data_IF_917504524289
#
_entry.id   IF_917504524289
#
_cell.length_a   1.000
_cell.length_b   1.000
_cell.length_c   1.000
_cell.angle_alpha   90.00
_cell.angle_beta   90.00
_cell.angle_gamma   90.00
#
_symmetry.space_group_name_H-M   'P 1'
#
loop_
_entity.id
_entity.type
_entity.pdbx_description
1 polymer ?
#
# COMPACT_ATOMS: atom_id res chain seq x y z
N UNK A 1 -0.71 10.48 -23.76
CA UNK A 1 1.09 10.58 -24.11
C UNK A 1 1.04 11.92 -24.89
N UNK A 2 1.16 11.63 -26.39
CA UNK A 2 1.43 12.36 -27.25
C UNK A 2 0.56 13.77 -27.52
N UNK A 3 -0.78 13.78 -26.68
CA UNK A 3 -1.68 14.68 -27.05
C UNK A 3 -1.77 14.84 -25.90
N UNK A 4 -1.84 14.98 -24.67
CA UNK A 4 -1.47 15.68 -23.37
C UNK A 4 -2.87 15.48 -23.17
N UNK A 5 -3.74 14.55 -23.39
CA UNK A 5 -5.33 14.17 -22.56
C UNK A 5 -5.11 13.79 -21.49
N UNK A 6 -6.08 13.97 -20.45
CA UNK A 6 -6.38 13.39 -19.41
C UNK A 6 -6.63 11.58 -19.59
N UNK A 7 -6.15 10.87 -18.56
CA UNK A 7 -5.87 9.03 -19.38
C UNK A 7 -7.40 9.13 -19.01
N UNK A 8 -8.25 9.29 -18.10
CA UNK A 8 -9.61 8.65 -17.70
C UNK A 8 -10.17 9.24 -19.23
N UNK A 9 -10.34 10.22 -19.66
CA UNK A 9 -10.91 10.71 -21.18
C UNK A 9 -10.56 9.66 -22.14
N UNK A 10 -9.13 9.85 -22.00
CA UNK A 10 -8.32 8.87 -23.10
C UNK A 10 -8.88 7.36 -23.67
N UNK A 11 -9.16 6.96 -21.83
CA UNK A 11 -9.62 5.80 -21.78
C UNK A 11 -11.45 5.53 -22.16
N UNK A 12 -12.19 6.66 -22.01
CA UNK A 12 -13.76 6.45 -22.69
C UNK A 12 -13.78 6.71 -23.71
N UNK A 13 -13.20 7.98 -24.15
CA UNK A 13 -12.54 7.74 -25.70
C UNK A 13 -12.53 6.45 -26.87
N UNK A 14 -11.95 5.61 -26.04
CA UNK A 14 -11.20 4.79 -26.65
C UNK A 14 -11.91 3.43 -26.62
N UNK A 15 -13.12 3.45 -25.62
CA UNK A 15 -14.15 2.86 -25.32
C UNK A 15 -14.96 3.02 -26.40
N UNK A 16 -15.39 3.97 -26.42
CA UNK A 16 -16.50 4.61 -27.14
C UNK A 16 -16.06 3.92 -28.64
N UNK A 17 -15.22 4.55 -29.21
CA UNK A 17 -14.48 4.44 -30.14
C UNK A 17 -14.39 2.81 -30.52
N UNK A 18 -13.95 1.95 -29.95
CA UNK A 18 -14.11 0.64 -29.87
C UNK A 18 -15.74 -0.07 -30.18
N UNK A 19 -16.92 0.30 -29.13
CA UNK A 19 -17.65 0.14 -29.32
C UNK A 19 -18.13 0.48 -30.54
N UNK A 20 -18.25 1.52 -31.14
CA UNK A 20 -19.16 1.88 -32.19
C UNK A 20 -18.33 1.23 -33.54
N UNK A 21 -16.79 1.04 -33.65
CA UNK A 21 -16.36 -0.01 -33.87
C UNK A 21 -16.54 -1.33 -34.39
N UNK A 22 -17.00 -1.80 -33.52
CA UNK A 22 -17.58 -2.85 -33.17
C UNK A 22 -19.36 -3.26 -33.77
N UNK A 23 -19.58 -2.06 -33.89
CA UNK A 23 -20.92 -1.95 -34.36
C UNK A 23 -22.22 -2.36 -33.20
N UNK A 24 -21.64 -1.96 -32.43
CA UNK A 24 -22.68 -1.23 -30.80
C UNK A 24 -23.74 -0.70 -31.21
N UNK A 25 -24.86 -0.61 -30.99
CA UNK A 25 -26.05 0.26 -30.88
C UNK A 25 -25.66 1.27 -30.11
N UNK A 26 -25.83 2.38 -30.22
CA UNK A 26 -25.38 3.75 -29.28
C UNK A 26 -26.26 3.87 -28.25
N UNK A 27 -27.14 3.59 -27.61
CA UNK A 27 -28.05 3.21 -26.46
C UNK A 27 -26.80 2.18 -25.86
N UNK A 28 -26.80 0.99 -26.35
CA UNK A 28 -26.37 -0.01 -25.74
C UNK A 28 -24.85 0.00 -25.58
N UNK A 29 -24.22 0.96 -26.28
CA UNK A 29 -22.79 1.23 -25.79
C UNK A 29 -22.99 1.92 -24.38
N UNK A 30 -23.64 3.43 -24.26
CA UNK A 30 -23.57 4.09 -23.53
C UNK A 30 -23.65 3.45 -22.05
N UNK A 31 -25.07 2.47 -22.11
CA UNK A 31 -25.28 1.95 -21.03
C UNK A 31 -24.31 0.91 -20.59
N UNK A 32 -23.74 0.20 -22.07
CA UNK A 32 -22.38 -0.85 -21.48
C UNK A 32 -21.14 0.03 -20.58
N UNK A 33 -20.46 1.36 -20.99
CA UNK A 33 -19.67 2.54 -20.69
C UNK A 33 -20.23 2.44 -19.17
N UNK A 34 -21.35 2.85 -18.76
CA UNK A 34 -21.76 3.54 -17.22
C UNK A 34 -21.98 2.10 -16.30
N UNK A 35 -22.52 1.28 -17.01
CA UNK A 35 -22.31 -0.05 -16.06
C UNK A 35 -21.13 -0.86 -15.83
N UNK A 36 -20.55 -1.13 -16.59
CA UNK A 36 -18.66 -1.19 -16.44
C UNK A 36 -17.84 -0.72 -15.62
N UNK A 37 -18.08 0.77 -15.41
CA UNK A 37 -17.28 2.23 -14.62
C UNK A 37 -18.20 2.01 -13.28
N UNK A 38 -19.89 1.25 -13.44
CA UNK A 38 -20.20 1.27 -11.84
C UNK A 38 -19.95 0.22 -11.26
N UNK A 39 -19.55 -0.91 -11.88
CA UNK A 39 -18.96 -1.71 -11.67
C UNK A 39 -17.83 -2.03 -11.08
N UNK A 40 -16.91 -1.19 -11.73
CA UNK A 40 -15.52 -1.69 -11.30
C UNK A 40 -15.35 -0.41 -10.44
N UNK A 41 -15.72 0.81 -10.26
CA UNK A 41 -16.21 1.62 -8.91
C UNK A 41 -16.78 0.85 -7.61
N UNK A 42 -17.43 0.04 -7.73
CA UNK A 42 -18.49 -0.34 -6.75
C UNK A 42 -17.81 -1.53 -6.14
N UNK A 43 -16.42 -2.22 -6.57
CA UNK A 43 -15.48 -3.35 -5.89
C UNK A 43 -14.55 -2.60 -5.27
N UNK A 44 -14.36 -1.48 -5.42
CA UNK A 44 -12.96 -0.65 -5.10
C UNK A 44 -12.92 0.21 -4.58
N UNK A 45 -14.08 1.54 -4.38
CA UNK A 45 -14.17 2.68 -4.53
C UNK A 45 -13.93 2.67 -2.13
N UNK A 46 -14.69 1.88 -1.89
CA UNK A 46 -14.45 1.70 -0.83
C UNK A 46 -13.17 1.26 -0.25
N UNK A 47 -12.21 0.58 -0.77
CA UNK A 47 -11.20 0.05 -0.23
C UNK A 47 -10.03 1.27 -0.26
N UNK A 48 -10.19 1.95 -1.63
CA UNK A 48 -9.47 2.77 -2.04
C UNK A 48 -9.24 3.59 -0.96
N UNK A 49 -10.55 4.18 -0.98
CA UNK A 49 -11.17 5.12 0.34
C UNK A 49 -10.25 4.70 1.82
N UNK A 50 -11.04 4.00 2.06
CA UNK A 50 -10.58 2.92 3.50
C UNK A 50 -8.81 3.21 3.40
N UNK A 51 -7.95 2.10 2.55
CA UNK A 51 -6.68 2.54 2.61
C UNK A 51 -5.95 3.82 2.64
N UNK A 52 -6.52 4.71 1.63
CA UNK A 52 -5.89 6.11 1.80
C UNK A 52 -6.11 6.86 3.25
N UNK A 53 -7.03 6.77 3.96
CA UNK A 53 -7.51 6.83 5.39
C UNK A 53 -6.40 6.18 6.22
N UNK A 54 -6.66 5.25 6.04
CA UNK A 54 -4.63 4.20 6.99
C UNK A 54 -4.32 4.84 6.80
N UNK A 55 -3.73 4.48 5.71
CA UNK A 55 -2.34 5.20 5.41
C UNK A 55 -1.94 6.41 5.64
N UNK A 56 -3.09 7.36 5.27
CA UNK A 56 -2.77 9.09 5.95
C UNK A 56 -2.49 8.77 7.44
N UNK A 57 -3.25 8.02 8.91
CA UNK A 57 -2.82 8.07 9.69
C UNK A 57 -1.48 7.45 10.22
N UNK A 58 -0.73 6.01 9.21
CA UNK A 58 0.45 5.57 9.41
C UNK A 58 1.29 6.56 8.74
N UNK A 59 1.37 7.13 8.12
CA UNK A 59 1.96 8.53 7.67
C UNK A 59 2.20 9.56 8.78
N UNK A 60 1.34 10.07 9.24
CA UNK A 60 1.10 11.83 9.84
C UNK A 60 1.71 10.84 11.25
N UNK A 61 1.61 9.71 11.53
CA UNK A 61 1.88 9.55 12.97
C UNK A 61 3.12 8.75 13.12
N UNK A 62 4.15 9.10 12.16
CA UNK A 62 5.47 8.42 11.76
C UNK A 62 5.60 6.79 11.66
N UNK A 63 4.73 5.93 11.88
CA UNK A 63 4.46 4.31 11.42
C UNK A 63 5.20 3.98 10.79
N UNK A 64 5.23 4.64 9.68
CA UNK A 64 6.09 3.92 8.44
C UNK A 64 7.50 4.06 8.39
N UNK A 65 7.79 5.26 8.73
CA UNK A 65 9.62 5.60 9.31
C UNK A 65 9.57 4.69 10.67
N UNK A 66 9.03 4.29 11.88
CA UNK A 66 8.98 3.51 12.71
C UNK A 66 9.49 2.36 12.47
N UNK A 67 8.45 1.71 11.51
CA UNK A 67 8.91 0.52 10.82
C UNK A 67 10.64 0.43 10.43
N UNK A 68 10.81 1.48 8.87
CA UNK A 68 12.03 1.77 8.73
C UNK A 68 12.96 1.65 9.44
N UNK A 69 12.74 2.55 10.77
CA UNK A 69 13.98 2.94 11.21
C UNK A 69 14.10 2.01 12.10
N UNK A 70 13.21 0.77 12.50
CA UNK A 70 13.51 0.11 13.96
C UNK A 70 14.02 -1.53 13.09
N UNK A 71 14.09 -1.84 11.86
CA UNK A 71 14.32 -2.79 11.03
C UNK A 71 15.67 -2.25 10.29
N UNK A 72 16.21 -1.04 9.99
CA UNK A 72 17.35 -0.57 9.86
C UNK A 72 18.16 -0.81 11.00
N UNK A 73 17.84 -0.14 12.34
CA UNK A 73 18.88 0.00 13.19
C UNK A 73 18.98 -1.79 14.13
N UNK A 74 17.73 -2.38 13.69
CA UNK A 74 18.22 -4.21 13.90
C UNK A 74 18.98 -4.55 13.24
N UNK A 75 19.09 -4.68 11.80
CA UNK A 75 19.55 -5.04 10.82
C UNK A 75 21.29 -4.86 10.16
N UNK A 76 21.20 -3.36 11.20
CA UNK A 76 22.71 -2.82 10.61
C UNK A 76 22.82 -1.99 9.38
N UNK A 77 23.52 -1.39 9.54
CA UNK A 77 24.20 -0.67 7.52
C UNK A 77 24.73 -1.45 6.59
N UNK A 78 24.99 -2.89 6.71
CA UNK A 78 25.49 -3.48 5.90
C UNK A 78 23.92 -3.88 5.48
N UNK A 79 22.74 -3.95 6.17
CA UNK A 79 21.34 -5.23 5.55
C UNK A 79 20.40 -3.99 5.53
N UNK A 80 20.94 -2.83 5.35
CA UNK A 80 19.63 -1.95 5.68
C UNK A 80 19.00 -1.52 4.01
N UNK A 81 19.57 -2.22 2.95
CA UNK A 81 18.93 -2.29 1.73
C UNK A 81 17.49 -3.57 2.18
N UNK A 82 18.05 -4.50 2.78
CA UNK A 82 17.37 -5.66 3.06
C UNK A 82 15.74 -4.85 3.97
N UNK A 83 16.23 -4.59 5.03
CA UNK A 83 15.59 -3.35 5.99
C UNK A 83 14.54 -2.70 5.32
N UNK A 84 15.00 -1.69 4.41
CA UNK A 84 14.20 -1.04 3.35
C UNK A 84 13.27 -1.72 2.60
N UNK A 85 13.35 -2.73 1.85
CA UNK A 85 12.83 -3.74 0.70
C UNK A 85 11.73 -4.71 2.00
N UNK A 86 11.67 -5.27 3.35
CA UNK A 86 10.77 -5.87 3.90
C UNK A 86 9.65 -4.41 4.75
N UNK A 87 10.51 -3.17 4.96
CA UNK A 87 9.77 -2.39 5.55
C UNK A 87 8.82 -2.20 3.88
N UNK A 88 9.16 -1.75 2.84
CA UNK A 88 8.55 -1.69 1.69
C UNK A 88 7.30 -2.65 1.76
N UNK A 89 7.56 -3.66 1.61
CA UNK A 89 6.62 -4.71 1.55
C UNK A 89 5.84 -5.09 2.79
N UNK A 90 6.24 -4.70 3.82
CA UNK A 90 5.20 -4.87 4.88
C UNK A 90 4.35 -3.28 5.08
N UNK A 91 4.81 -2.03 4.68
CA UNK A 91 3.92 -0.60 4.60
C UNK A 91 3.05 -1.01 3.53
N UNK A 92 3.49 -1.24 2.04
CA UNK A 92 2.73 -1.13 0.68
C UNK A 92 1.59 -1.96 1.15
N UNK A 93 1.88 -3.05 2.14
CA UNK A 93 0.34 -3.79 1.97
C UNK A 93 -1.02 -2.69 2.62
N UNK A 94 -0.88 -1.56 2.99
CA UNK A 94 -1.55 -0.76 3.38
C UNK A 94 -1.77 0.83 2.93
N UNK A 95 -0.60 1.01 2.76
CA UNK A 95 0.02 2.75 2.11
C UNK A 95 -0.32 2.67 0.45
N UNK A 96 -0.42 3.79 -0.07
CA UNK A 96 -0.37 3.40 -1.52
C UNK A 96 0.92 3.56 -1.94
N UNK A 97 1.38 3.12 -3.06
CA UNK A 97 2.72 2.75 -3.57
C UNK A 97 3.55 4.64 -3.31
N UNK A 98 2.92 5.36 -3.92
CA UNK A 98 3.08 6.65 -3.98
C UNK A 98 3.16 7.56 -3.00
N UNK A 99 2.59 7.25 -1.76
CA UNK A 99 2.33 8.08 -0.81
C UNK A 99 4.14 7.25 0.10
N UNK A 100 3.92 5.77 0.14
CA UNK A 100 4.66 5.10 0.96
C UNK A 100 5.94 5.12 0.09
N UNK A 101 6.40 5.94 -0.95
CA UNK A 101 7.27 6.33 -1.49
C UNK A 101 7.49 7.85 -1.00
N UNK A 102 7.41 8.69 -1.02
CA UNK A 102 7.35 10.20 -0.53
C UNK A 102 7.27 9.71 1.10
N UNK A 103 7.28 8.92 1.87
CA UNK A 103 7.49 8.89 3.47
C UNK A 103 8.75 8.69 3.46
N UNK A 104 9.21 7.07 2.65
CA UNK A 104 10.27 6.33 2.72
C UNK A 104 11.98 6.54 2.28
N UNK A 105 11.35 6.93 0.86
CA UNK A 105 12.57 7.45 0.19
C UNK A 105 13.56 9.03 0.98
N UNK A 106 13.36 9.69 1.73
CA UNK A 106 14.31 10.38 2.32
C UNK A 106 14.94 9.67 3.33
N UNK A 107 14.54 8.57 4.03
CA UNK A 107 15.57 7.57 4.78
C UNK A 107 16.49 6.65 3.94
N UNK A 108 15.52 6.23 2.86
CA UNK A 108 17.25 5.79 1.59
C UNK A 108 18.17 6.20 1.47
N UNK A 109 17.46 7.44 1.06
CA UNK A 109 18.56 8.93 0.64
C UNK A 109 19.58 9.14 1.72
N UNK A 110 19.23 9.00 3.18
CA UNK A 110 19.52 9.42 4.15
C UNK A 110 21.31 8.33 4.57
N UNK A 111 20.52 6.77 4.20
CA UNK A 111 21.64 6.19 4.44
C UNK A 111 22.73 5.92 3.22
N UNK A 112 22.06 6.49 1.94
CA UNK A 112 23.14 6.23 1.05
C UNK A 112 24.17 7.35 0.92
N UNK A 113 23.65 8.40 1.72
CA UNK A 113 24.32 9.94 2.62
C UNK A 113 25.72 8.94 3.32
N UNK A 114 25.20 8.78 4.40
CA UNK A 114 26.02 7.79 5.23
C UNK A 114 27.13 6.79 5.05
N UNK A 115 26.15 5.98 3.99
CA UNK A 115 27.06 4.91 3.90
C UNK A 115 27.81 5.15 2.32
N UNK A 116 27.48 6.04 1.92
CA UNK A 116 28.46 6.30 0.78
C UNK A 116 28.39 5.30 -0.38
N UNK A 117 26.81 4.58 -0.41
CA UNK A 117 27.25 3.58 -1.40
C UNK A 117 26.29 4.35 -2.35
N UNK A 118 25.96 3.97 -3.70
CA UNK A 118 24.90 4.30 -5.06
C UNK A 118 23.25 3.75 -4.02
N UNK A 119 22.77 5.48 -4.67
CA UNK A 119 21.13 5.52 -3.96
C UNK A 119 20.19 4.22 -4.43
N UNK A 120 20.84 3.92 -5.27
CA UNK A 120 20.41 2.63 -6.40
C UNK A 120 20.04 1.78 -4.99
N UNK A 121 21.35 1.15 -4.42
CA UNK A 121 21.27 0.15 -3.59
C UNK A 121 20.20 0.49 -2.54
N UNK A 122 19.29 1.33 -2.29
CA UNK A 122 18.36 1.69 -1.13
C UNK A 122 16.91 1.68 -1.45
N UNK A 123 16.84 2.38 -2.72
CA UNK A 123 15.93 3.19 -3.66
C UNK A 123 14.95 1.50 -4.15
N UNK A 124 15.75 0.82 -4.83
CA UNK A 124 15.60 -0.40 -5.64
C UNK A 124 14.70 -1.45 -4.34
N UNK A 125 15.13 -1.83 -3.54
CA UNK A 125 14.57 -2.66 -2.65
C UNK A 125 13.34 -2.19 -2.06
N UNK A 126 13.27 -0.71 -1.76
CA UNK A 126 12.35 0.02 -0.95
C UNK A 126 11.27 -0.15 -1.98
N UNK A 127 11.54 0.34 -3.27
CA UNK A 127 10.30 0.58 -4.49
C UNK A 127 9.98 -0.91 -4.72
N UNK A 128 10.71 -1.98 -4.65
CA UNK A 128 10.25 -3.53 -4.86
C UNK A 128 9.44 -3.81 -4.05
N UNK A 129 9.91 -3.31 -2.53
CA UNK A 129 9.13 -4.23 -1.02
C UNK A 129 7.83 -3.12 -1.35
N UNK A 130 7.67 -1.80 -1.47
CA UNK A 130 6.48 -1.32 -1.58
C UNK A 130 5.24 -1.49 -3.07
N UNK A 131 6.18 -2.25 -3.98
CA UNK A 131 5.31 -2.32 -5.22
C UNK A 131 4.69 -3.52 -4.93
N UNK A 132 5.79 -4.53 -4.21
CA UNK A 132 5.00 -5.91 -4.49
C UNK A 132 3.86 -6.14 -3.12
N UNK A 133 4.27 -5.53 -2.05
CA UNK A 133 3.29 -5.33 -0.82
C UNK A 133 1.77 -4.67 -1.94
N UNK A 134 1.70 -4.02 -2.05
CA UNK A 134 0.38 -2.78 -3.00
C UNK A 134 0.11 -4.15 -3.84
N UNK A 135 1.00 -4.52 -4.66
CA UNK A 135 0.21 -5.32 -5.86
C UNK A 135 -0.06 -6.99 -5.69
N UNK A 136 0.31 -7.85 -4.69
CA UNK A 136 0.07 -9.11 -4.77
C UNK A 136 -0.83 -9.03 -2.95
N UNK A 137 -0.75 -8.21 -2.14
CA UNK A 137 -1.53 -8.51 -0.95
C UNK A 137 -2.29 -7.90 -0.37
N UNK A 138 -3.29 -8.85 -0.30
CA UNK A 138 -4.68 -7.80 0.09
C UNK A 138 -4.27 -7.00 1.87
N UNK A 139 -4.87 -6.21 2.36
CA UNK A 139 -6.43 -5.37 1.55
C UNK A 139 -6.29 -4.53 0.22
N UNK A 140 -4.84 -4.42 -0.34
CA UNK A 140 -4.71 -3.20 -1.20
C UNK A 140 -6.05 -3.23 -2.23
N UNK A 141 -5.94 -2.28 -3.10
CA UNK A 141 -7.15 -2.42 -3.66
C UNK A 141 -7.17 -3.04 -5.19
N UNK A 142 -6.30 -3.34 -5.44
CA UNK A 142 -5.81 -3.80 -6.89
C UNK A 142 -6.00 -5.18 -6.14
N UNK A 143 -5.38 -5.88 -5.43
CA UNK A 143 -5.37 -6.93 -5.39
C UNK A 143 -6.38 -7.75 -5.12
N UNK A 144 -7.58 -6.78 -3.96
CA UNK A 144 -8.71 -7.28 -3.67
C UNK A 144 -9.64 -7.00 -5.21
N UNK A 145 -9.09 -6.02 -6.27
CA UNK A 145 -10.33 -6.20 -7.44
C UNK A 145 -9.87 -7.53 -8.28
N UNK A 146 -9.16 -7.51 -7.94
CA UNK A 146 -8.16 -9.16 -9.07
C UNK A 146 -8.83 -10.60 -8.61
N UNK A 147 -8.71 -10.64 -7.30
CA UNK A 147 -9.29 -11.88 -7.17
C UNK A 147 -10.96 -11.56 -7.14
N UNK A 148 -11.44 -10.41 -6.56
CA UNK A 148 -12.94 -10.73 -7.38
C UNK A 148 -13.13 -11.10 -8.75
N UNK A 149 -12.23 -10.63 -9.29
CA UNK A 149 -12.63 -10.56 -11.07
C UNK A 149 -11.88 -12.27 -11.42
N UNK A 150 -11.37 -12.87 -10.34
CA UNK A 150 -11.70 -14.27 -10.56
C UNK A 150 -12.24 -15.50 -9.85
N UNK A 151 -13.01 -14.84 -9.08
CA UNK A 151 -13.44 -15.51 -8.25
C UNK A 151 -12.79 -16.33 -6.85
N UNK A 152 -11.60 -15.43 -6.77
CA UNK A 152 -10.82 -15.87 -5.52
C UNK A 152 -10.46 -15.92 -4.28
N UNK A 153 -10.70 -16.80 -2.92
CA UNK A 153 -10.97 -15.69 -1.87
C UNK A 153 -9.51 -15.22 -1.62
N UNK A 154 -9.69 -14.07 -0.47
CA UNK A 154 -9.04 -12.97 -0.18
C UNK A 154 -7.97 -13.69 0.77
N UNK A 155 -8.30 -14.99 1.65
CA UNK A 155 -7.39 -15.27 2.78
C UNK A 155 -6.15 -16.39 1.54
N UNK A 156 -6.87 -16.78 0.56
CA UNK A 156 -6.33 -17.52 -0.49
C UNK A 156 -5.06 -17.02 -0.81
N UNK A 157 -5.60 -15.64 -1.54
CA UNK A 157 -5.38 -14.61 -2.58
C UNK A 157 -3.54 -14.10 -1.20
N UNK A 158 -4.21 -13.84 -0.22
CA UNK A 158 -2.76 -13.35 1.22
C UNK A 158 -2.05 -14.87 1.06
N UNK A 159 -2.67 -16.01 1.17
CA UNK A 159 -1.39 -17.11 1.20
C UNK A 159 -0.51 -17.25 0.03
N UNK A 160 -1.38 -16.89 -1.15
CA UNK A 160 0.14 -16.74 -2.33
C UNK A 160 0.45 -15.81 -2.44
N UNK A 161 -0.12 -14.61 -1.94
CA UNK A 161 0.48 -12.84 -2.37
C UNK A 161 1.87 -12.82 -1.55
N UNK A 162 1.76 -13.21 -0.11
CA UNK A 162 2.84 -12.98 0.63
C UNK A 162 3.99 -13.78 0.62
N UNK A 163 4.52 -15.26 -0.34
CA UNK A 163 5.68 -15.66 -0.39
C UNK A 163 5.95 -15.25 -2.26
N UNK A 164 5.06 -14.71 -3.08
CA UNK A 164 4.86 -14.42 -4.31
C UNK A 164 5.69 -12.96 -4.02
N UNK A 165 5.68 -11.72 -3.34
CA UNK A 165 5.61 -11.05 -2.74
C UNK A 165 6.71 -11.15 -2.21
N UNK A 166 7.45 -11.66 -1.13
CA UNK A 166 8.65 -12.15 -1.15
C UNK A 166 9.66 -12.40 -1.72
N UNK A 167 9.17 -13.43 -2.57
CA UNK A 167 10.02 -14.00 -3.69
C UNK A 167 10.05 -12.89 -4.62
N UNK A 168 9.57 -12.08 -5.12
CA UNK A 168 9.44 -10.94 -5.87
C UNK A 168 11.00 -9.72 -5.68
N UNK A 169 10.34 -9.33 -4.03
CA UNK A 169 11.40 -8.62 -3.42
C UNK A 169 13.29 -9.68 -3.27
N UNK A 170 12.61 -10.85 -3.13
CA UNK A 170 14.51 -10.98 -2.93
C UNK A 170 15.03 -10.54 -4.28
N UNK A 171 14.15 -11.25 -5.80
CA UNK A 171 14.99 -11.15 -6.83
C UNK A 171 14.75 -9.72 -7.54
N UNK A 172 13.98 -9.06 -7.44
CA UNK A 172 13.56 -8.12 -8.48
C UNK A 172 14.45 -6.76 -7.39
N UNK A 173 14.22 -6.86 -5.93
CA UNK A 173 14.65 -6.07 -5.39
C UNK A 173 16.24 -6.00 -4.33
N UNK A 174 16.70 -7.11 -3.76
CA UNK A 174 17.63 -6.87 -2.99
C UNK A 174 18.75 -7.63 -3.98
N UNK A 175 18.39 -8.69 -4.62
CA UNK A 175 19.04 -9.06 -5.44
C UNK A 175 19.67 -8.29 -6.74
N UNK A 176 18.77 -7.67 -7.13
CA UNK A 176 18.91 -6.78 -8.16
C UNK A 176 19.53 -5.38 -8.05
N UNK A 177 19.24 -4.48 -6.52
CA UNK A 177 19.87 -4.03 -6.36
C UNK A 177 20.98 -3.73 -5.94
N UNK A 178 21.64 -5.30 -5.61
CA UNK A 178 23.10 -5.18 -5.30
C UNK A 178 23.86 -5.27 -6.11
N UNK A 179 22.98 -5.83 -7.63
CA UNK A 179 23.97 -6.17 -9.04
C UNK A 179 24.19 -4.56 -9.59
N UNK A 180 22.85 -4.06 -9.28
CA UNK A 180 22.96 -2.56 -10.13
C UNK A 180 23.69 -1.57 -9.88
N UNK A 181 23.55 -1.79 -8.31
CA UNK A 181 24.41 -0.89 -6.89
C UNK A 181 26.13 -0.74 -7.10
N UNK A 182 26.19 -1.98 -7.86
CA UNK A 182 27.89 -1.92 -7.42
C UNK A 182 27.86 -1.53 -9.12
N UNK A 183 27.51 -1.49 -10.17
CA UNK A 183 27.81 -1.08 -11.58
C UNK A 183 27.89 0.10 -11.51
N UNK A 184 26.69 0.78 -11.21
CA UNK A 184 26.13 2.06 -11.65
C UNK A 184 25.91 2.94 -10.03
N UNK A 185 27.33 4.11 -9.83
CA UNK A 185 27.08 4.57 -9.07
C UNK A 185 26.23 6.03 -9.27
N UNK A 186 25.04 6.24 -8.34
CA UNK A 186 24.07 7.21 -8.38
C UNK A 186 24.13 7.95 -7.52
N UNK A 187 24.84 9.28 -7.52
CA UNK A 187 25.15 10.22 -6.68
C UNK A 187 23.09 10.65 -5.76
N UNK A 188 23.37 11.22 -4.99
CA UNK A 188 21.96 12.27 -4.41
C UNK A 188 21.39 12.95 -5.51
N UNK A 189 20.45 13.59 -5.55
CA UNK A 189 19.77 14.57 -6.16
C UNK A 189 19.85 15.51 -6.03
N UNK A 190 20.43 16.77 -6.32
CA UNK A 190 21.00 17.65 -5.58
C UNK A 190 20.05 18.86 -4.83
N UNK A 191 18.76 18.60 -5.22
CA UNK A 191 17.56 19.22 -4.51
C UNK A 191 17.24 18.46 -3.05
N UNK A 192 18.15 17.50 -2.70
CA UNK A 192 17.82 16.46 -1.40
C UNK A 192 18.93 16.32 -0.77
N UNK A 193 19.91 16.85 -1.31
CA UNK A 193 21.70 17.53 -0.56
C UNK A 193 21.18 18.39 1.10
N UNK A 194 20.06 18.85 0.44
CA UNK A 194 19.90 20.24 1.82
C UNK A 194 18.74 19.69 3.01
N UNK A 195 18.36 18.82 2.71
CA UNK A 195 17.06 17.84 3.50
C UNK A 195 18.18 17.99 4.75
N UNK A 196 18.14 19.13 5.54
CA UNK A 196 18.26 18.87 7.08
C UNK A 196 18.01 17.64 7.50
N UNK A 197 18.45 17.24 8.56
CA UNK A 197 18.39 16.27 9.75
C UNK A 197 16.55 16.22 10.54
N UNK A 198 15.91 15.57 9.91
CA UNK A 198 14.70 15.60 10.21
C UNK A 198 14.69 15.62 11.90
N UNK A 199 14.33 16.49 12.39
CA UNK A 199 13.83 16.62 14.46
C UNK A 199 13.16 15.24 14.23
N UNK A 200 13.69 14.77 15.52
CA UNK A 200 13.82 13.18 16.38
C UNK A 200 11.87 13.74 16.36
N UNK A 201 11.21 13.65 15.51
CA UNK A 201 9.37 13.62 15.55
C UNK A 201 9.29 11.59 16.73
N UNK A 202 8.47 12.40 17.98
CA UNK A 202 8.07 10.61 18.88
C UNK A 202 7.81 9.91 17.60
N UNK A 203 8.19 9.15 17.34
CA UNK A 203 8.03 8.02 16.91
C UNK A 203 7.06 6.98 17.65
N UNK A 204 6.09 6.12 17.16
CA UNK A 204 4.71 5.40 17.92
C UNK A 204 6.28 4.23 18.15
N UNK A 205 5.25 3.20 19.11
CA UNK A 205 6.21 1.74 19.41
C UNK A 205 5.80 0.93 17.94
N UNK A 206 7.49 0.24 17.79
CA UNK A 206 7.35 -0.93 16.50
C UNK A 206 6.59 -1.79 16.66
N UNK A 207 5.73 -2.61 17.49
CA UNK A 207 5.13 -3.26 18.26
C UNK A 207 3.75 -3.11 17.89
N UNK A 208 3.06 -1.64 18.08
CA UNK A 208 2.00 -1.16 17.79
C UNK A 208 1.82 -0.57 16.39
N UNK A 209 2.51 -0.27 16.12
CA UNK A 209 2.40 -0.21 14.40
C UNK A 209 2.17 -1.54 13.57
N UNK A 210 3.13 -2.63 13.88
CA UNK A 210 2.88 -3.48 13.12
C UNK A 210 1.48 -4.62 13.71
N UNK A 211 1.37 -4.50 14.86
CA UNK A 211 -0.14 -4.80 15.29
C UNK A 211 -1.20 -4.36 14.15
N UNK A 212 -1.58 -2.83 14.47
CA UNK A 212 -2.59 -2.83 13.80
C UNK A 212 -1.92 -2.50 12.08
N UNK A 213 -1.39 -2.34 11.39
CA UNK A 213 -0.62 -2.99 9.71
C UNK A 213 -1.34 -4.38 9.85
N UNK A 214 -1.48 -5.56 10.10
CA UNK A 214 -1.67 -6.69 10.59
C UNK A 214 -3.03 -7.18 11.01
N UNK A 215 -3.36 -6.29 11.21
CA UNK A 215 -5.01 -6.24 11.81
C UNK A 215 -6.19 -6.70 10.77
N UNK A 216 -6.12 -5.91 9.44
CA UNK A 216 -7.23 -6.36 8.72
C UNK A 216 -6.37 -7.40 7.64
N UNK A 217 -5.09 -8.12 7.58
CA UNK A 217 -4.56 -9.63 7.22
C UNK A 217 -5.61 -10.48 7.86
N UNK A 218 -5.09 -10.26 9.23
CA UNK A 218 -5.05 -11.23 10.26
C UNK A 218 -6.64 -11.47 10.15
N UNK A 219 -7.82 -10.52 10.26
CA UNK A 219 -9.18 -10.07 10.17
C UNK A 219 -9.59 -11.18 9.21
N UNK A 220 -9.21 -10.67 8.11
CA UNK A 220 -9.66 -11.54 6.54
C UNK A 220 -9.03 -13.34 6.57
N UNK A 221 -7.65 -13.38 7.18
CA UNK A 221 -7.12 -14.68 7.11
C UNK A 221 -8.33 -15.63 7.97
N UNK A 222 -8.66 -15.22 9.31
CA UNK A 222 -9.86 -15.59 10.64
C UNK A 222 -10.88 -16.14 9.68
N UNK A 223 -11.48 -15.04 8.83
CA UNK A 223 -12.70 -15.40 7.88
C UNK A 223 -12.26 -16.78 7.26
N UNK A 224 -11.53 -16.70 6.29
CA UNK A 224 -11.52 -17.53 5.89
C UNK A 224 -10.83 -18.98 6.36
N UNK A 225 -9.99 -19.09 7.10
CA UNK A 225 -9.60 -20.32 7.74
C UNK A 225 -10.89 -20.87 8.17
N UNK A 226 -12.23 -19.86 8.72
CA UNK A 226 -13.25 -20.61 9.50
C UNK A 226 -14.27 -21.21 8.44
N UNK A 227 -13.79 -21.02 7.55
CA UNK A 227 -14.63 -21.53 6.30
C UNK A 227 -13.75 -23.38 6.51
N UNK A 228 -12.73 -23.58 6.34
CA UNK A 228 -12.69 -25.21 6.81
C UNK A 228 -12.47 -25.93 7.70
N UNK A 229 -12.34 -24.63 9.31
CA UNK A 229 -12.40 -25.52 9.80
C UNK A 229 -13.97 -25.60 11.34
N UNK A 230 -14.44 -27.04 11.48
CA UNK A 230 -15.93 -27.19 12.01
C UNK A 230 -15.63 -26.61 13.09
N UNK A 231 -15.20 -26.77 13.91
CA UNK A 231 -15.03 -26.31 15.08
C UNK A 231 -15.09 -24.41 15.06
N UNK A 232 -15.08 -23.68 14.19
CA UNK A 232 -15.51 -22.32 14.34
C UNK A 232 -17.36 -21.90 13.45
N UNK A 233 -17.83 -23.47 13.44
CA UNK A 233 -19.16 -23.10 12.82
C UNK A 233 -20.09 -22.05 13.30
N UNK A 234 -20.21 -22.29 14.99
CA UNK A 234 -20.93 -21.11 15.84
C UNK A 234 -20.09 -19.75 15.77
N UNK A 235 -19.28 -19.10 15.32
CA UNK A 235 -19.12 -18.16 15.28
C UNK A 235 -18.85 -17.38 13.57
N UNK A 236 -18.46 -18.52 13.15
CA UNK A 236 -18.18 -18.00 11.57
C UNK A 236 -19.25 -16.44 10.89
N UNK A 237 -19.89 -16.84 11.26
CA UNK A 237 -21.17 -15.12 10.76
C UNK A 237 -20.33 -14.32 11.00
N UNK A 238 -19.71 -13.77 12.24
CA UNK A 238 -19.19 -12.84 13.17
C UNK A 238 -17.70 -12.88 12.46
N UNK A 239 -16.87 -13.77 12.27
CA UNK A 239 -15.57 -13.96 11.43
C UNK A 239 -15.89 -13.39 10.35
N UNK A 240 -16.49 -14.15 9.18
CA UNK A 240 -16.99 -13.58 7.92
C UNK A 240 -17.26 -11.84 7.71
N UNK A 241 -18.17 -11.21 8.84
CA UNK A 241 -18.28 -9.95 9.01
C UNK A 241 -16.91 -9.30 9.03
N UNK A 242 -16.60 -9.30 10.19
CA UNK A 242 -15.23 -8.71 10.62
C UNK A 242 -14.13 -9.21 9.22
N UNK A 243 -14.10 -10.22 9.01
CA UNK A 243 -12.72 -10.11 7.75
C UNK A 243 -13.76 -9.84 6.70
N UNK A 244 -14.47 -9.31 6.16
CA UNK A 244 -14.67 -8.12 4.93
C UNK A 244 -14.12 -7.24 4.96
N UNK A 245 -13.45 -6.80 3.66
CA UNK A 245 -12.18 -6.01 3.51
C UNK A 245 -12.30 -4.76 4.03
N UNK A 246 -13.39 -4.25 3.71
CA UNK A 246 -13.90 -2.92 4.08
C UNK A 246 -13.98 -3.08 5.65
N UNK A 247 -14.46 -3.86 6.29
CA UNK A 247 -14.66 -3.72 7.66
C UNK A 247 -13.92 -3.97 8.34
N UNK A 248 -12.84 -4.95 7.90
CA UNK A 248 -11.23 -5.08 8.70
C UNK A 248 -10.70 -3.74 8.36
N UNK A 249 -10.71 -2.60 7.19
CA UNK A 249 -10.12 -1.68 6.91
C UNK A 249 -10.90 -1.00 7.98
N UNK A 250 -12.40 -0.66 8.25
CA UNK A 250 -12.53 0.39 9.64
C UNK A 250 -11.48 0.25 10.66
N UNK A 251 -12.12 -1.12 11.15
CA UNK A 251 -11.38 -1.72 12.39
C UNK A 251 -9.71 -1.20 12.53
N UNK A 252 -9.17 -1.76 11.30
CA UNK A 252 -7.67 -1.25 11.50
C UNK A 252 -7.71 0.70 11.76
N UNK A 253 -8.52 1.36 11.00
CA UNK A 253 -8.68 2.55 11.20
C UNK A 253 -8.56 3.09 12.33
N UNK A 254 -9.97 2.36 12.85
CA UNK A 254 -10.25 3.47 14.06
C UNK A 254 -9.20 2.81 15.63
N UNK A 255 -8.29 1.29 15.55
CA UNK A 255 -7.33 0.86 16.51
C UNK A 255 -5.96 2.41 15.96
N UNK A 256 -5.65 2.37 14.65
CA UNK A 256 -5.07 3.91 14.32
C UNK A 256 -5.14 4.85 14.77
N UNK A 257 -6.39 5.37 14.53
CA UNK A 257 -6.62 6.43 15.21
C UNK A 257 -6.88 6.55 16.69
N UNK A 258 -6.71 5.52 17.74
CA UNK A 258 -6.93 5.54 18.91
C UNK A 258 -5.33 5.30 19.27
N UNK A 259 -4.60 4.25 18.88
CA UNK A 259 -2.95 4.23 19.39
C UNK A 259 -1.96 4.59 18.77
N UNK A 260 -2.31 5.53 17.32
CA UNK A 260 -1.27 6.40 16.80
C UNK A 260 -1.65 7.44 16.93
N UNK A 261 -3.32 8.36 17.02
CA UNK A 261 -3.60 9.33 17.13
C UNK A 261 -3.70 9.81 18.45
N UNK A 262 -4.86 9.44 19.18
CA UNK A 262 -5.36 9.93 20.05
C UNK A 262 -4.15 9.69 21.45
N UNK A 263 -3.74 8.45 21.24
CA UNK A 263 -2.41 8.17 22.57
C UNK A 263 -1.26 9.15 22.28
N UNK A 264 -1.23 9.50 20.82
CA UNK A 264 -0.01 10.18 20.86
C UNK A 264 -0.28 11.78 20.63
N UNK A 265 -1.44 12.04 21.25
CA UNK A 265 -2.03 13.44 21.67
C UNK A 265 -2.07 14.30 20.31
N UNK A 266 -3.13 13.68 19.26
CA UNK A 266 -3.72 14.22 18.52
C UNK A 266 -5.17 14.36 18.83
N UNK A 267 -5.84 15.85 18.95
CA UNK A 267 -7.30 15.81 19.33
C UNK A 267 -8.01 15.25 18.23
N UNK A 268 -9.40 15.35 18.08
CA UNK A 268 -10.46 15.03 17.30
C UNK A 268 -10.43 15.86 16.06
N UNK A 269 -9.85 17.33 16.29
CA UNK A 269 -10.26 17.99 14.76
C UNK A 269 -9.09 17.49 14.16
N UNK A 270 -7.36 17.35 15.01
CA UNK A 270 -6.46 17.16 13.75
C UNK A 270 -6.23 15.52 13.12
N UNK A 271 -7.30 14.72 13.22
CA UNK A 271 -7.33 13.75 13.38
C UNK A 271 -8.05 13.37 12.23
N UNK A 272 -9.07 14.71 12.45
CA UNK A 272 -10.23 14.48 11.00
C UNK A 272 -9.34 15.30 9.97
N UNK A 273 -8.63 16.49 9.88
CA UNK A 273 -7.92 17.06 9.14
C UNK A 273 -7.05 16.26 8.87
N UNK A 274 -6.07 15.31 9.48
CA UNK A 274 -5.85 14.41 8.48
C UNK A 274 -5.99 13.59 7.81
N UNK A 275 -7.44 13.12 7.84
CA UNK A 275 -8.14 12.31 7.50
C UNK A 275 -8.80 12.63 6.12
N UNK A 276 -9.50 13.72 6.47
CA UNK A 276 -9.60 15.04 4.95
C UNK A 276 -8.31 15.00 3.79
N UNK A 277 -7.07 15.11 4.30
CA UNK A 277 -6.06 15.34 3.63
C UNK A 277 -6.21 14.02 3.08
N UNK A 278 -6.17 12.76 3.57
CA UNK A 278 -5.81 11.55 3.28
C UNK A 278 -6.80 11.14 1.71
N UNK A 279 -7.23 11.75 2.05
CA UNK A 279 -8.64 10.78 0.91
C UNK A 279 -8.81 12.56 -0.41
N UNK A 280 -8.16 13.29 -0.06
CA UNK A 280 -6.93 14.14 -1.55
C UNK A 280 -7.03 13.12 -2.93
N UNK A 281 -5.77 12.33 -2.80
CA UNK A 281 -4.73 11.64 -3.49
C UNK A 281 -6.26 10.55 -4.55
N UNK A 282 -6.85 10.42 -3.53
CA UNK A 282 -8.20 9.56 -3.86
C UNK A 282 -8.56 9.38 -5.07
N UNK A 283 -8.87 10.96 -5.96
CA UNK A 283 -9.41 11.34 -6.68
C UNK A 283 -8.80 10.81 -7.92
N UNK A 284 -7.85 11.10 -7.65
CA UNK A 284 -6.74 10.73 -8.81
C UNK A 284 -6.53 9.27 -9.18
N UNK A 285 -6.65 8.36 -8.52
CA UNK A 285 -6.84 6.77 -8.43
C UNK A 285 -8.02 6.24 -9.11
N UNK A 286 -9.41 6.72 -8.85
CA UNK A 286 -10.56 6.71 -9.05
C UNK A 286 -10.95 7.27 -10.44
#
# INVERSE_FOLDING_TARGET
IKFKIHPVLSLLISALVIGLGAGMPVPTLVNTVEKGAGETLQGIVLLIGLGSLFGGILEVSGGAQCVAQTLINRFGEKKAGIALGITGLIVGTTVFFEAGVVILIPLAFGLAKKTKKSTLYYVIPLLAGLGTGFAFIPPSAGSVLVANMLGVDLGIMIAVGVPTGILSLIFAGILWSKFIGTKIHTDLPISVSEIGEEEEAKLPKFSTVILIILVPLILILCSTLSEYIPSLETIRPVLQFVGTPFVALIIAILCAMYFLGKKQGYDGEQLKKILDRALRPTGQIL
#
